data_IF_146404091153
#
_entry.id   IF_146404091153
#
_cell.length_a   1.000
_cell.length_b   1.000
_cell.length_c   1.000
_cell.angle_alpha   90.00
_cell.angle_beta   90.00
_cell.angle_gamma   90.00
#
_symmetry.space_group_name_H-M   'P 1'
#
loop_
_entity.id
_entity.type
_entity.pdbx_description
1 polymer ?
#
# COMPACT_ATOMS: atom_id res chain seq x y z
N UNK A 1 -23.43 6.67 15.61
CA UNK A 1 -22.10 7.86 15.42
C UNK A 1 -21.95 8.19 14.17
N UNK A 2 -22.00 9.57 14.28
CA UNK A 2 -21.57 10.13 12.88
C UNK A 2 -20.25 10.34 12.83
N UNK A 3 -19.36 10.36 12.14
CA UNK A 3 -17.96 10.85 11.77
C UNK A 3 -17.90 12.80 11.42
N UNK A 4 -17.56 13.44 11.47
CA UNK A 4 -17.55 14.65 11.76
C UNK A 4 -16.66 15.15 10.72
N UNK A 5 -15.23 14.48 11.48
CA UNK A 5 -14.12 15.14 10.36
C UNK A 5 -13.11 14.20 10.85
N UNK A 6 -12.22 14.03 9.29
CA UNK A 6 -11.29 12.56 9.49
C UNK A 6 -10.04 13.70 8.82
N UNK A 7 -8.89 12.40 9.19
CA UNK A 7 -7.51 13.47 9.60
C UNK A 7 -7.25 15.04 9.66
N UNK A 8 -7.65 14.72 11.30
CA UNK A 8 -7.30 16.33 11.83
C UNK A 8 -6.25 16.36 12.32
N UNK A 9 -5.72 17.87 11.98
CA UNK A 9 -3.93 18.56 12.44
C UNK A 9 -4.19 18.58 13.96
N UNK A 10 -2.82 18.45 14.74
CA UNK A 10 -2.01 18.63 15.60
C UNK A 10 -3.18 19.92 16.76
N UNK A 11 -3.17 20.90 15.44
CA UNK A 11 -3.78 22.73 15.74
C UNK A 11 -5.26 21.93 15.80
N UNK A 12 -6.05 21.51 15.67
CA UNK A 12 -7.55 21.36 15.25
C UNK A 12 -7.98 20.54 16.56
N UNK A 13 -7.15 19.41 16.60
CA UNK A 13 -7.29 18.22 17.64
C UNK A 13 -7.13 19.51 19.25
N UNK A 14 -6.20 20.52 19.26
CA UNK A 14 -6.09 21.21 20.34
C UNK A 14 -7.20 22.14 20.66
N UNK A 15 -7.71 22.72 19.35
CA UNK A 15 -8.58 23.26 19.33
C UNK A 15 -10.53 22.78 19.76
N UNK A 16 -10.83 21.71 19.61
CA UNK A 16 -11.55 20.51 19.35
C UNK A 16 -11.75 20.40 20.95
N UNK A 17 -10.72 19.96 21.03
CA UNK A 17 -10.16 19.84 23.06
C UNK A 17 -10.90 20.78 23.61
N UNK A 18 -10.00 22.21 23.01
CA UNK A 18 -10.58 23.63 24.06
C UNK A 18 -12.15 23.81 24.47
N UNK A 19 -12.83 23.50 23.18
CA UNK A 19 -14.49 23.62 23.03
C UNK A 19 -15.04 22.98 23.81
N UNK A 20 -14.28 21.72 24.56
CA UNK A 20 -15.06 20.58 25.48
C UNK A 20 -16.82 20.25 25.16
N UNK A 21 -16.78 19.80 23.67
CA UNK A 21 -17.74 19.19 23.34
C UNK A 21 -18.65 18.47 24.15
N UNK A 22 -19.63 18.11 24.76
CA UNK A 22 -20.42 16.95 25.01
C UNK A 22 -20.92 15.96 23.51
N UNK A 23 -20.47 14.27 24.07
CA UNK A 23 -20.61 13.37 23.18
C UNK A 23 -19.61 13.60 21.71
N UNK A 24 -18.34 13.99 22.51
CA UNK A 24 -17.33 13.90 20.84
C UNK A 24 -16.55 13.32 21.31
N UNK A 25 -15.88 12.48 20.25
CA UNK A 25 -15.24 11.43 20.60
C UNK A 25 -14.15 11.61 19.90
N UNK A 26 -12.51 11.99 20.24
CA UNK A 26 -11.20 12.08 19.08
C UNK A 26 -10.80 10.44 19.16
N UNK A 27 -10.88 9.96 17.89
CA UNK A 27 -10.37 8.15 17.54
C UNK A 27 -8.94 8.45 17.34
N UNK A 28 -8.14 7.85 17.31
CA UNK A 28 -6.79 7.96 16.78
C UNK A 28 -6.70 6.28 16.04
N UNK A 29 -6.55 6.50 14.83
CA UNK A 29 -6.18 5.71 13.50
C UNK A 29 -5.04 5.46 12.99
N UNK A 30 -4.42 4.39 13.29
CA UNK A 30 -3.32 4.24 12.51
C UNK A 30 -3.46 4.29 10.93
N UNK A 31 -2.79 5.27 9.95
CA UNK A 31 -3.23 4.71 8.33
C UNK A 31 -1.75 4.63 7.72
N UNK A 32 -1.87 3.96 6.53
CA UNK A 32 -1.00 3.63 5.73
C UNK A 32 -0.83 5.09 4.67
N UNK A 33 0.99 5.45 5.11
CA UNK A 33 1.57 6.41 3.80
C UNK A 33 2.05 6.08 2.96
N UNK A 34 2.03 6.26 1.78
CA UNK A 34 2.90 5.79 0.52
C UNK A 34 3.88 6.85 0.04
N UNK A 35 5.13 7.26 0.52
CA UNK A 35 5.51 8.42 -0.14
C UNK A 35 5.93 8.43 -1.48
N UNK A 36 6.24 7.40 -2.12
CA UNK A 36 6.27 7.01 -3.44
C UNK A 36 4.91 7.26 -4.67
N UNK A 37 4.16 7.39 -4.05
CA UNK A 37 2.49 7.75 -4.83
C UNK A 37 2.04 6.32 -5.85
N UNK A 38 1.83 7.21 -6.72
CA UNK A 38 1.20 6.38 -8.29
C UNK A 38 2.35 5.77 -8.88
N UNK A 39 4.11 5.44 -8.68
CA UNK A 39 4.80 5.02 -9.22
C UNK A 39 5.30 3.89 -9.15
N UNK A 40 4.37 3.15 -7.62
CA UNK A 40 4.84 2.00 -7.03
C UNK A 40 3.09 1.36 -6.84
N UNK A 41 1.97 2.28 -6.68
CA UNK A 41 0.81 1.87 -6.43
C UNK A 41 0.51 0.37 -6.78
N UNK A 42 0.22 0.23 -8.49
CA UNK A 42 0.49 -1.50 -8.68
C UNK A 42 1.02 -2.42 -8.27
N UNK A 43 2.24 -2.22 -7.51
CA UNK A 43 2.97 -3.18 -6.79
C UNK A 43 2.54 -3.41 -5.43
N UNK A 44 2.81 -2.33 -4.63
CA UNK A 44 2.53 -2.15 -3.34
C UNK A 44 1.13 -2.34 -3.14
N UNK A 45 0.12 -1.75 -4.12
CA UNK A 45 -1.47 -2.03 -3.36
C UNK A 45 -1.29 -0.55 -2.16
N UNK A 46 -2.68 -0.71 -1.71
CA UNK A 46 -3.01 0.16 -0.15
C UNK A 46 -4.21 -0.79 0.23
N UNK A 47 -4.31 -0.24 1.76
CA UNK A 47 -4.77 -0.37 2.88
C UNK A 47 -5.98 0.77 3.25
N UNK A 48 -7.10 -0.04 2.90
CA UNK A 48 -8.10 0.70 2.81
C UNK A 48 -8.89 0.66 4.08
N UNK A 49 -10.44 1.46 4.26
CA UNK A 49 -10.95 0.88 5.68
C UNK A 49 -11.46 -0.16 5.65
N UNK A 50 -11.22 -1.34 4.88
CA UNK A 50 -11.47 -2.84 5.06
C UNK A 50 -10.78 -3.60 4.90
N UNK A 51 -9.59 -2.79 5.35
CA UNK A 51 -8.01 -3.59 5.52
C UNK A 51 -7.14 -3.68 3.83
N UNK A 52 -6.25 -5.04 3.80
CA UNK A 52 -5.48 -4.62 2.09
C UNK A 52 -6.38 -4.78 1.39
N UNK A 53 -6.19 -4.05 0.62
CA UNK A 53 -6.99 -4.42 -0.76
C UNK A 53 -6.66 -4.71 -2.07
N UNK A 54 -4.91 -4.63 -2.40
CA UNK A 54 -4.39 -4.79 -3.56
C UNK A 54 -2.99 -5.33 -3.06
N UNK A 55 -2.15 -6.13 -4.38
CA UNK A 55 -0.81 -5.85 -3.99
C UNK A 55 0.12 -6.42 -3.20
N UNK A 56 1.37 -6.05 -2.43
CA UNK A 56 2.06 -6.69 -1.68
C UNK A 56 1.51 -6.33 -0.38
N UNK A 57 0.53 -5.16 0.26
CA UNK A 57 -0.56 -5.19 1.43
C UNK A 57 -1.11 -5.96 1.25
N UNK A 58 -1.94 -6.27 0.38
CA UNK A 58 -3.13 -7.67 0.07
C UNK A 58 -2.18 -9.33 0.67
N UNK A 59 -1.18 -9.32 -0.11
CA UNK A 59 -0.47 -10.63 0.02
C UNK A 59 -0.04 -10.70 1.58
N UNK A 60 0.54 -9.99 2.05
CA UNK A 60 1.48 -9.78 3.20
C UNK A 60 0.30 -9.14 4.09
N UNK A 61 -0.62 -9.16 4.50
CA UNK A 61 -1.73 -8.47 5.49
C UNK A 61 -1.37 -9.11 6.66
N UNK A 62 -1.18 -10.30 6.66
CA UNK A 62 -1.13 -10.83 7.99
C UNK A 62 0.03 -10.72 8.43
N UNK A 63 1.32 -10.40 8.07
CA UNK A 63 2.18 -10.07 8.85
C UNK A 63 2.51 -8.59 8.74
N UNK A 64 2.13 -7.82 7.64
CA UNK A 64 1.77 -6.33 7.75
C UNK A 64 1.25 -5.80 8.51
N UNK A 65 0.05 -6.47 9.09
CA UNK A 65 -1.17 -5.65 10.13
C UNK A 65 -0.74 -5.88 11.10
N UNK A 66 -0.18 -7.03 11.90
CA UNK A 66 -0.14 -7.38 13.17
C UNK A 66 -1.39 -7.82 14.17
N UNK A 67 -1.95 -7.72 15.36
CA UNK A 67 -2.73 -8.63 16.43
C UNK A 67 -3.47 -7.35 16.81
N UNK A 68 -4.39 -6.56 16.38
CA UNK A 68 -5.33 -5.52 17.60
C UNK A 68 -5.58 -6.10 18.38
N UNK A 69 -4.95 -5.23 19.70
CA UNK A 69 -5.20 -5.40 20.92
C UNK A 69 -6.66 -5.28 21.70
N UNK A 70 -6.97 -6.61 22.18
CA UNK A 70 -8.43 -6.25 22.93
C UNK A 70 -8.52 -5.62 24.12
N UNK A 71 -8.77 -4.52 24.99
CA UNK A 71 -8.92 -4.51 26.70
C UNK A 71 -10.47 -4.49 27.29
N UNK A 72 -11.11 -5.04 28.43
CA UNK A 72 -11.51 -5.16 28.73
C UNK A 72 -11.48 -4.14 30.00
N UNK A 73 -12.48 -3.25 30.27
CA UNK A 73 -12.77 -2.39 31.18
C UNK A 73 -13.93 -2.26 32.32
N UNK A 74 -14.37 -1.96 33.50
CA UNK A 74 -15.35 -2.20 33.90
C UNK A 74 -15.80 -0.46 34.29
N UNK A 75 -17.33 -0.22 34.52
CA UNK A 75 -17.59 0.73 34.11
C UNK A 75 -18.59 1.47 35.39
N UNK A 76 -18.43 2.35 36.04
CA UNK A 76 -19.89 2.20 36.90
C UNK A 76 -21.35 2.49 36.34
N UNK A 77 -22.35 2.82 37.25
CA UNK A 77 -23.65 3.62 36.90
C UNK A 77 -23.70 4.94 35.93
N UNK A 78 -22.79 5.64 36.09
CA UNK A 78 -21.96 6.77 35.31
C UNK A 78 -21.53 6.65 33.95
N UNK A 79 -21.27 6.10 33.19
CA UNK A 79 -19.96 5.09 32.96
C UNK A 79 -18.64 5.71 32.80
N UNK A 80 -18.50 6.08 34.13
CA UNK A 80 -16.68 6.24 34.15
C UNK A 80 -16.09 4.70 34.82
N UNK A 81 -15.08 4.86 33.87
CA UNK A 81 -13.94 3.72 33.99
C UNK A 81 -13.56 3.36 35.84
N UNK A 82 -14.00 2.34 36.45
CA UNK A 82 -13.46 2.21 37.79
C UNK A 82 -12.62 1.33 37.76
N UNK A 83 -12.33 0.97 36.28
CA UNK A 83 -11.37 -0.37 36.79
C UNK A 83 -9.73 -0.48 36.07
N UNK A 84 -8.53 -0.63 36.05
CA UNK A 84 -7.20 -0.74 35.31
C UNK A 84 -8.01 -1.98 34.15
N UNK A 85 -7.41 -1.73 32.72
CA UNK A 85 -7.19 -2.30 32.13
C UNK A 85 -7.28 -3.65 31.81
N UNK A 86 -8.00 -4.64 31.73
CA UNK A 86 -7.50 -6.34 31.80
C UNK A 86 -7.41 -6.59 30.11
N UNK A 87 -6.11 -6.79 29.57
CA UNK A 87 -5.96 -7.42 28.22
C UNK A 87 -6.31 -9.08 28.12
N UNK A 88 -7.63 -8.76 27.40
CA UNK A 88 -8.15 -9.94 27.14
C UNK A 88 -7.17 -10.75 25.80
N UNK A 89 -6.83 -9.92 24.55
CA UNK A 89 -5.66 -10.38 23.74
C UNK A 89 -4.79 -8.90 24.02
N UNK A 90 -3.39 -9.45 23.66
CA UNK A 90 -2.27 -8.10 23.41
C UNK A 90 -1.88 -7.82 21.82
N UNK A 91 -2.40 -7.13 21.86
CA UNK A 91 -1.55 -6.23 20.79
C UNK A 91 0.02 -6.84 20.29
N UNK A 92 -0.13 -7.52 18.87
CA UNK A 92 1.43 -7.52 18.39
C UNK A 92 1.13 -7.21 17.04
N UNK A 93 2.55 -5.92 17.40
CA UNK A 93 2.83 -4.89 16.02
C UNK A 93 2.85 -6.04 14.45
N UNK A 94 2.98 -5.34 13.65
CA UNK A 94 3.18 -6.19 11.92
C UNK A 94 4.81 -5.88 12.44
N UNK A 95 5.15 -6.58 11.38
CA UNK A 95 6.16 -7.03 10.89
C UNK A 95 6.95 -5.89 9.64
N UNK A 96 8.18 -5.45 9.84
CA UNK A 96 8.61 -4.91 8.33
C UNK A 96 8.65 -5.50 7.09
N UNK A 97 8.51 -5.06 5.92
CA UNK A 97 9.00 -5.56 4.87
C UNK A 97 10.10 -5.37 4.06
N UNK A 98 11.03 -5.92 4.03
CA UNK A 98 11.97 -5.18 2.75
C UNK A 98 12.04 -5.90 1.85
N UNK A 99 12.29 -4.92 0.23
CA UNK A 99 12.05 -5.38 -0.78
C UNK A 99 13.64 -5.00 -1.44
N UNK A 100 13.72 -5.63 -2.76
CA UNK A 100 14.77 -5.15 -3.51
C UNK A 100 14.34 -4.12 -4.77
N UNK A 101 13.49 -3.38 -4.53
CA UNK A 101 12.92 -2.41 -5.34
C UNK A 101 13.91 -1.21 -4.75
N UNK A 102 15.07 -0.87 -5.79
CA UNK A 102 15.13 0.64 -5.57
C UNK A 102 14.40 1.92 -5.97
N UNK A 103 14.40 2.66 -4.92
CA UNK A 103 13.13 3.95 -5.02
C UNK A 103 13.54 4.43 -6.40
N UNK A 104 14.98 5.35 -6.80
CA UNK A 104 15.55 6.04 -7.79
C UNK A 104 15.05 5.45 -9.11
N UNK A 105 15.91 4.37 -9.41
CA UNK A 105 15.25 3.02 -10.35
C UNK A 105 13.60 3.29 -10.68
N UNK A 106 13.31 3.15 -9.67
CA UNK A 106 11.69 3.09 -9.55
C UNK A 106 11.04 4.29 -10.18
N UNK A 107 11.59 5.87 -9.70
CA UNK A 107 10.96 6.83 -9.98
C UNK A 107 11.15 7.09 -11.88
N UNK A 108 12.42 7.04 -12.52
CA UNK A 108 13.27 6.92 -13.16
C UNK A 108 12.19 5.39 -13.88
N UNK A 109 12.20 4.09 -13.66
CA UNK A 109 11.37 3.78 -14.53
C UNK A 109 9.51 4.09 -14.79
N UNK A 110 9.07 4.91 -14.30
CA UNK A 110 7.81 5.19 -13.99
C UNK A 110 8.00 6.13 -14.40
N UNK A 111 8.51 7.14 -14.51
CA UNK A 111 8.64 8.55 -15.14
C UNK A 111 8.57 8.59 -16.98
N UNK A 112 9.93 7.01 -17.08
CA UNK A 112 10.13 7.38 -18.43
C UNK A 112 9.14 6.60 -19.38
N UNK A 113 8.13 5.66 -18.39
CA UNK A 113 7.48 4.80 -18.48
C UNK A 113 6.03 5.71 -19.49
N UNK A 114 5.93 6.93 -18.62
CA UNK A 114 4.49 7.26 -18.56
C UNK A 114 4.91 8.69 -20.43
N UNK A 115 6.03 9.34 -20.52
CA UNK A 115 6.61 9.73 -21.13
C UNK A 115 6.54 9.13 -22.45
N UNK A 116 6.93 7.33 -22.65
CA UNK A 116 7.21 6.90 -23.51
C UNK A 116 5.37 6.41 -24.23
N UNK A 117 4.86 6.36 -23.27
CA UNK A 117 2.81 6.10 -23.64
C UNK A 117 2.38 7.00 -23.99
N UNK A 118 2.75 8.42 -23.07
CA UNK A 118 2.37 9.62 -24.02
C UNK A 118 2.69 10.27 -25.45
N UNK A 119 3.92 10.03 -25.39
CA UNK A 119 4.82 10.25 -26.95
C UNK A 119 3.70 9.07 -28.29
N UNK A 120 3.68 8.05 -27.33
CA UNK A 120 3.34 7.24 -28.71
C UNK A 120 2.09 7.06 -28.61
N UNK A 121 1.24 7.77 -27.97
CA UNK A 121 -0.59 7.60 -27.36
C UNK A 121 -1.17 6.50 -27.41
N UNK A 122 -0.37 5.10 -26.43
CA UNK A 122 -0.28 3.96 -25.78
C UNK A 122 -1.52 3.94 -24.98
N UNK A 123 -2.11 2.87 -25.03
CA UNK A 123 -2.74 2.43 -23.91
C UNK A 123 -2.79 2.20 -22.37
N UNK A 124 -1.39 1.59 -22.46
CA UNK A 124 -1.30 1.24 -20.88
C UNK A 124 0.50 0.54 -20.97
N UNK A 125 1.42 0.07 -20.22
CA UNK A 125 2.52 -0.37 -20.91
C UNK A 125 2.74 -0.97 -19.29
N UNK A 126 4.07 -1.68 -19.34
CA UNK A 126 4.78 -1.25 -18.27
C UNK A 126 6.46 -1.91 -18.39
N UNK A 127 7.09 -1.48 -17.53
CA UNK A 127 8.85 -1.99 -17.32
C UNK A 127 9.18 -2.40 -15.97
N UNK A 128 10.05 -3.07 -16.37
CA UNK A 128 10.51 -4.30 -15.37
C UNK A 128 12.35 -3.99 -15.14
N UNK A 129 13.24 -4.11 -14.24
CA UNK A 129 14.21 -3.55 -14.20
C UNK A 129 14.66 -5.25 -13.10
N UNK A 130 15.96 -5.36 -13.64
CA UNK A 130 16.25 -6.80 -13.12
C UNK A 130 18.08 -6.73 -12.86
N UNK A 131 18.11 -7.11 -12.13
CA UNK A 131 19.75 -7.50 -11.79
C UNK A 131 19.89 -8.57 -12.23
N UNK A 132 20.43 -8.36 -13.28
CA UNK A 132 20.69 -10.15 -14.23
C UNK A 132 21.71 -11.30 -13.46
N UNK A 133 22.29 -10.53 -12.32
CA UNK A 133 23.42 -11.78 -11.74
C UNK A 133 22.67 -12.26 -10.47
N UNK A 134 21.64 -11.59 -9.79
CA UNK A 134 20.82 -12.19 -8.54
C UNK A 134 19.55 -12.41 -8.67
N UNK A 135 18.94 -12.27 -10.51
CA UNK A 135 17.54 -12.36 -10.48
C UNK A 135 17.18 -11.20 -9.30
N UNK A 136 17.18 -10.30 -9.20
CA UNK A 136 16.43 -9.19 -7.98
C UNK A 136 15.60 -8.11 -8.58
N UNK A 137 14.08 -7.97 -8.31
CA UNK A 137 13.77 -6.93 -9.62
C UNK A 137 14.03 -5.93 -8.84
N UNK A 138 14.72 -4.85 -9.13
CA UNK A 138 14.95 -3.69 -9.02
C UNK A 138 14.06 -2.37 -8.98
N UNK A 139 13.03 -2.75 -10.13
CA UNK A 139 12.10 -1.87 -10.41
C UNK A 139 10.78 -2.21 -11.38
N UNK A 140 9.34 -2.41 -10.41
CA UNK A 140 8.26 -2.84 -11.71
C UNK A 140 7.51 -1.76 -11.82
N UNK A 141 7.31 -0.89 -12.45
CA UNK A 141 6.09 0.59 -13.16
C UNK A 141 5.01 -0.35 -13.81
N UNK A 142 4.05 0.38 -13.51
CA UNK A 142 3.00 -0.07 -14.32
C UNK A 142 1.80 1.50 -14.58
N UNK A 143 1.58 1.44 -15.99
CA UNK A 143 0.70 2.38 -16.51
C UNK A 143 -0.64 1.65 -17.01
N UNK A 144 -1.65 2.32 -17.13
CA UNK A 144 -2.02 3.42 -16.22
C UNK A 144 -2.28 2.92 -14.55
N UNK A 145 -1.71 3.83 -13.30
CA UNK A 145 -1.64 3.90 -12.35
C UNK A 145 -2.66 4.54 -11.43
N UNK A 146 -2.37 4.72 -10.09
CA UNK A 146 -3.50 5.33 -9.30
C UNK A 146 -2.62 6.18 -8.08
N UNK A 147 -3.28 6.94 -7.46
CA UNK A 147 -2.67 7.11 -5.51
C UNK A 147 -2.98 6.37 -4.79
N UNK A 148 -2.38 5.80 -4.18
CA UNK A 148 -2.39 4.70 -3.07
C UNK A 148 -3.18 5.47 -1.94
N UNK A 149 -2.43 6.96 -1.65
CA UNK A 149 -3.14 7.71 -0.41
C UNK A 149 -4.66 8.63 -0.68
N UNK A 150 -4.77 8.28 -2.02
CA UNK A 150 -6.77 8.73 -2.32
C UNK A 150 -7.05 7.67 -3.68
N UNK A 151 -6.94 6.26 -3.09
CA UNK A 151 -7.94 5.47 -4.30
C UNK A 151 -9.15 5.80 -4.67
N UNK A 152 -9.39 6.07 -6.09
CA UNK A 152 -10.23 6.09 -6.70
C UNK A 152 -11.02 4.96 -7.04
N UNK A 153 -12.30 5.23 -7.23
CA UNK A 153 -13.35 3.82 -7.23
C UNK A 153 -12.29 2.67 -8.67
N UNK A 154 -11.79 3.27 -9.29
CA UNK A 154 -10.80 2.43 -10.59
C UNK A 154 -9.72 1.86 -10.13
N UNK A 155 -9.16 0.92 -9.31
CA UNK A 155 -8.38 -0.03 -9.00
C UNK A 155 -7.46 -0.25 -10.24
N UNK A 156 -6.44 0.31 -10.68
CA UNK A 156 -5.67 -0.52 -12.15
C UNK A 156 -4.56 -1.72 -11.09
N UNK A 157 -4.87 -3.09 -11.68
CA UNK A 157 -3.69 -3.91 -11.43
C UNK A 157 -2.30 -4.18 -11.56
N UNK A 158 -1.54 -4.48 -11.09
CA UNK A 158 -0.42 -5.02 -11.88
C UNK A 158 -0.31 -5.55 -12.92
N UNK A 159 -0.22 -4.89 -13.91
CA UNK A 159 -0.11 -5.41 -15.49
C UNK A 159 0.89 -6.25 -15.54
N UNK A 160 1.75 -5.82 -15.36
CA UNK A 160 3.36 -6.99 -15.11
C UNK A 160 3.28 -8.35 -14.67
N UNK A 161 2.29 -8.88 -13.64
CA UNK A 161 2.02 -9.72 -13.40
C UNK A 161 0.82 -10.29 -13.55
N UNK A 162 -0.38 -10.15 -14.39
CA UNK A 162 -1.57 -10.43 -14.61
C UNK A 162 -1.86 -10.67 -15.83
N UNK A 163 -0.99 -9.54 -16.95
CA UNK A 163 -1.98 -9.78 -18.18
C UNK A 163 -0.86 -10.36 -18.80
N UNK A 164 -1.51 -11.57 -19.85
CA UNK A 164 -0.68 -12.22 -20.87
C UNK A 164 -0.82 -11.36 -21.84
N UNK A 165 0.05 -11.56 -23.04
CA UNK A 165 0.49 -10.76 -24.34
C UNK A 165 1.20 -12.40 -25.38
N UNK A 166 1.15 -12.03 -26.44
CA UNK A 166 2.12 -13.15 -27.04
C UNK A 166 3.21 -11.92 -26.93
N UNK A 167 4.44 -12.75 -26.83
CA UNK A 167 5.71 -12.19 -26.53
C UNK A 167 6.65 -12.10 -27.89
N UNK A 168 6.24 -13.11 -29.12
CA UNK A 168 6.58 -12.88 -30.60
C UNK A 168 8.36 -13.08 -30.32
N UNK A 169 9.14 -12.03 -30.63
CA UNK A 169 10.32 -12.45 -31.02
C UNK A 169 11.08 -12.13 -29.70
N UNK A 170 10.51 -11.57 -28.53
CA UNK A 170 11.52 -11.51 -26.99
C UNK A 170 11.66 -13.18 -26.75
N UNK A 171 10.88 -14.04 -27.34
CA UNK A 171 10.99 -15.33 -26.68
C UNK A 171 12.35 -16.18 -27.48
N UNK A 172 12.67 -15.48 -28.01
CA UNK A 172 14.21 -15.79 -29.04
C UNK A 172 15.55 -15.97 -28.28
N UNK A 173 15.83 -15.30 -27.30
CA UNK A 173 17.06 -15.10 -26.18
C UNK A 173 16.72 -16.52 -25.32
N UNK A 174 14.94 -16.91 -24.95
CA UNK A 174 14.95 -17.95 -23.92
C UNK A 174 15.17 -19.08 -24.97
N UNK A 175 14.90 -19.13 -25.77
CA UNK A 175 15.00 -20.11 -27.02
C UNK A 175 16.75 -20.49 -27.16
N UNK A 176 17.29 -19.43 -27.72
CA UNK A 176 18.93 -19.55 -27.52
C UNK A 176 19.56 -20.40 -26.40
N UNK A 177 19.43 -19.08 -25.32
CA UNK A 177 20.31 -19.50 -24.36
C UNK A 177 19.64 -21.71 -23.92
N UNK A 178 18.53 -22.37 -23.96
CA UNK A 178 18.18 -23.40 -24.07
C UNK A 178 19.27 -23.83 -25.15
N UNK A 179 19.38 -23.53 -26.10
CA UNK A 179 20.44 -24.24 -26.83
C UNK A 179 21.55 -24.60 -26.91
N UNK A 180 22.38 -23.32 -25.99
CA UNK A 180 23.73 -23.42 -25.87
C UNK A 180 24.06 -23.96 -24.57
N UNK A 181 22.87 -24.08 -24.08
CA UNK A 181 23.36 -25.28 -22.02
C UNK A 181 23.03 -26.78 -22.79
N UNK A 182 22.91 -27.30 -24.00
CA UNK A 182 23.14 -28.25 -24.60
C UNK A 182 24.07 -28.60 -25.65
#
# INVERSE_FOLDING_TARGET
>A
KTILKKNLTSEEITDIKALKLENSEIEVRHSRHYPLGDQIAPLIGFYGTDGAQEGLERSYDQVLSGINGKQKFYKNAKQEIISEPIDIIKSVQGEDMHLTIDATLQFFAYKYLVEAITKNKAKAGTVIILDNKKGEILAMASYPSYNPNHPQRKIQKNRALVEAYELGSVLKPIVLSKAFDN
#
